data_IF_725968429316
#
_entry.id   IF_725968429316
#
_cell.length_a   1.000
_cell.length_b   1.000
_cell.length_c   1.000
_cell.angle_alpha   90.00
_cell.angle_beta   90.00
_cell.angle_gamma   90.00
#
_symmetry.space_group_name_H-M   'P 1'
#
loop_
_entity.id
_entity.type
_entity.pdbx_description
1 polymer ?
#
# COMPACT_ATOMS: atom_id res chain seq x y z
N UNK A 1 2.62 40.68 12.79
CA UNK A 1 1.79 41.13 11.80
C UNK A 1 1.26 40.02 11.10
N UNK A 2 0.27 39.61 11.19
CA UNK A 2 -0.85 38.65 10.58
C UNK A 2 -1.09 39.24 9.01
N UNK A 3 -0.89 38.34 8.38
CA UNK A 3 -1.20 38.57 6.78
C UNK A 3 -2.08 37.21 6.17
N UNK A 4 -3.75 37.44 6.67
CA UNK A 4 -4.69 37.00 6.31
C UNK A 4 -4.88 36.39 5.02
N UNK A 5 -5.29 35.10 4.58
CA UNK A 5 -5.46 34.50 3.21
C UNK A 5 -6.76 34.96 2.93
N UNK A 6 -6.76 35.58 1.69
CA UNK A 6 -8.18 36.16 1.45
C UNK A 6 -9.08 35.23 0.74
N UNK A 7 -10.35 34.90 1.18
CA UNK A 7 -11.09 33.88 0.81
C UNK A 7 -12.03 34.72 -0.39
N UNK A 8 -11.27 34.30 -1.86
CA UNK A 8 -11.91 34.30 -3.54
C UNK A 8 -11.45 33.67 -4.36
N UNK A 9 -11.54 32.63 -4.73
CA UNK A 9 -11.34 31.83 -6.02
C UNK A 9 -10.27 30.89 -6.07
N UNK A 10 -9.95 29.17 -5.82
CA UNK A 10 -9.14 28.72 -5.99
C UNK A 10 -8.02 28.68 -7.00
N UNK A 11 -7.09 28.61 -6.55
CA UNK A 11 -6.42 27.36 -6.87
C UNK A 11 -5.48 26.33 -5.36
N UNK A 12 -6.10 25.15 -5.30
CA UNK A 12 -5.57 24.67 -3.95
C UNK A 12 -3.80 24.95 -4.10
N UNK A 13 -3.35 25.18 -2.20
CA UNK A 13 -2.47 25.73 -2.13
C UNK A 13 -1.55 23.82 -1.97
N UNK A 14 -0.72 23.70 -2.71
CA UNK A 14 0.04 22.95 -2.56
C UNK A 14 1.32 22.32 -1.43
N UNK A 15 0.21 21.80 -0.45
CA UNK A 15 0.86 21.31 1.23
C UNK A 15 0.27 20.16 1.57
N UNK A 16 -0.37 19.53 0.59
CA UNK A 16 -0.77 18.44 1.41
C UNK A 16 -0.21 16.58 0.23
N UNK A 17 0.66 17.14 -0.30
CA UNK A 17 1.33 16.24 -1.10
C UNK A 17 2.42 15.18 -0.65
N UNK A 18 3.05 16.00 0.71
CA UNK A 18 3.89 15.40 1.92
C UNK A 18 3.88 14.56 3.30
N UNK A 19 2.21 14.42 3.73
CA UNK A 19 2.14 14.03 4.25
C UNK A 19 1.79 12.58 4.47
N UNK A 20 2.18 11.78 3.89
CA UNK A 20 2.43 10.06 4.03
C UNK A 20 3.65 9.90 4.93
N UNK A 21 4.74 10.25 4.35
CA UNK A 21 6.03 9.96 4.61
C UNK A 21 6.03 10.49 6.05
N UNK A 22 5.82 11.29 6.76
CA UNK A 22 6.02 11.82 7.88
C UNK A 22 5.02 11.56 9.14
N UNK A 23 3.93 11.18 8.59
CA UNK A 23 3.27 10.47 9.73
C UNK A 23 3.15 9.20 10.07
N UNK A 24 4.24 8.80 9.59
CA UNK A 24 5.08 7.28 10.02
C UNK A 24 5.76 6.82 11.18
N UNK A 25 6.60 8.36 10.63
CA UNK A 25 8.58 8.54 12.04
C UNK A 25 7.47 8.90 13.18
N UNK A 26 5.98 9.54 13.36
CA UNK A 26 6.14 10.23 14.70
C UNK A 26 5.74 8.87 15.41
N UNK A 27 6.52 8.15 16.08
CA UNK A 27 5.24 7.01 17.25
C UNK A 27 4.69 7.36 17.96
N UNK A 28 3.46 7.49 18.05
CA UNK A 28 2.56 7.44 19.04
C UNK A 28 2.80 6.41 20.15
N UNK A 29 2.64 6.64 21.19
CA UNK A 29 3.04 5.63 22.17
C UNK A 29 2.30 3.97 21.48
N UNK A 30 3.33 3.12 20.87
CA UNK A 30 2.54 1.87 20.49
C UNK A 30 1.35 1.43 20.58
N UNK A 31 0.39 1.82 19.06
CA UNK A 31 -0.59 1.21 18.54
C UNK A 31 -0.87 -0.45 19.22
N UNK A 32 -1.38 -0.64 20.34
CA UNK A 32 -1.55 -1.83 20.61
C UNK A 32 -2.05 -3.11 19.45
N UNK A 33 -1.05 -4.00 19.43
CA UNK A 33 -1.33 -4.92 17.78
C UNK A 33 -2.63 -5.28 17.92
N UNK A 34 -3.26 -5.08 19.13
CA UNK A 34 -5.07 -5.57 18.91
C UNK A 34 -5.70 -4.34 18.02
N UNK A 35 -5.39 -3.37 18.46
CA UNK A 35 -5.92 -1.98 17.28
C UNK A 35 -5.44 -2.30 15.75
N UNK A 36 -4.33 -2.74 15.84
CA UNK A 36 -4.27 -3.71 14.19
C UNK A 36 -5.25 -4.08 13.72
N UNK A 37 -5.23 -5.30 14.33
CA UNK A 37 -6.48 -6.56 13.95
C UNK A 37 -7.33 -5.88 13.20
N UNK A 38 -8.08 -4.83 14.12
CA UNK A 38 -9.50 -4.18 13.45
C UNK A 38 -9.00 -3.17 12.50
N UNK A 39 -8.13 -2.80 12.34
CA UNK A 39 -7.86 -1.45 11.28
C UNK A 39 -7.67 -0.59 12.21
N UNK A 40 -7.27 0.67 11.65
CA UNK A 40 -7.25 1.81 12.27
C UNK A 40 -8.58 2.67 12.09
N UNK A 41 -9.15 3.11 12.87
CA UNK A 41 -10.60 3.75 12.80
C UNK A 41 -10.50 5.06 12.83
N UNK A 42 -9.22 6.07 12.30
CA UNK A 42 -9.25 7.35 12.26
C UNK A 42 -10.18 7.00 10.96
N UNK A 43 -11.16 8.51 10.82
CA UNK A 43 -11.63 8.91 9.19
C UNK A 43 -9.90 9.07 8.42
N UNK A 44 -11.02 8.88 7.10
CA UNK A 44 -9.36 9.24 5.96
C UNK A 44 -10.03 10.13 4.98
N UNK A 45 -8.98 10.51 4.50
CA UNK A 45 -9.14 11.05 2.90
C UNK A 45 -10.30 10.35 1.90
N UNK A 46 -10.19 9.28 1.72
CA UNK A 46 -11.19 8.32 1.22
C UNK A 46 -12.10 8.60 1.54
N UNK A 47 -13.09 8.39 3.16
CA UNK A 47 -14.26 8.39 3.75
C UNK A 47 -14.67 10.12 3.22
N UNK A 48 -13.77 11.57 3.10
CA UNK A 48 -14.15 12.44 3.20
C UNK A 48 -14.10 12.52 1.14
N UNK A 49 -13.91 11.66 0.46
CA UNK A 49 -14.00 11.91 -0.64
C UNK A 49 -15.22 11.28 -1.30
N UNK A 50 -15.37 9.73 -0.67
CA UNK A 50 -17.00 9.51 -0.78
C UNK A 50 -18.32 9.89 -0.49
N UNK A 51 -18.11 10.77 1.04
CA UNK A 51 -18.93 11.17 1.47
C UNK A 51 -19.55 12.62 0.70
N UNK A 52 -19.05 12.54 -0.35
CA UNK A 52 -18.88 13.64 -1.28
C UNK A 52 -18.79 13.51 -2.75
N UNK A 53 -18.97 12.49 -2.86
CA UNK A 53 -18.74 11.94 -4.11
C UNK A 53 -18.11 12.14 -5.03
N UNK A 54 -16.85 12.01 -4.61
CA UNK A 54 -15.59 12.13 -5.64
C UNK A 54 -15.07 10.47 -5.20
N UNK A 55 -14.96 10.08 -6.84
CA UNK A 55 -14.11 9.02 -6.99
C UNK A 55 -12.54 9.03 -6.67
N UNK A 56 -11.98 8.22 -5.87
CA UNK A 56 -10.47 7.77 -5.55
C UNK A 56 -10.46 6.27 -6.17
N UNK A 57 -8.50 5.98 -6.53
CA UNK A 57 -8.64 5.06 -6.39
C UNK A 57 -6.51 4.99 -5.93
N UNK A 58 -6.46 3.43 -5.85
CA UNK A 58 -5.30 3.31 -4.98
C UNK A 58 -4.75 2.16 -5.71
N UNK A 59 -3.45 2.56 -6.41
CA UNK A 59 -2.76 1.80 -7.60
C UNK A 59 -1.63 1.18 -7.16
N UNK A 60 -1.17 0.49 -6.70
CA UNK A 60 -0.53 -0.61 -5.59
C UNK A 60 0.61 -1.75 -6.55
N UNK A 61 1.73 -1.59 -5.83
CA UNK A 61 2.64 -2.49 -6.31
C UNK A 61 2.87 -3.95 -5.92
N UNK A 62 2.96 -3.81 -4.62
CA UNK A 62 2.58 -5.41 -4.18
C UNK A 62 2.17 -4.77 -2.67
N UNK A 63 1.92 -4.25 -1.34
CA UNK A 63 0.89 -4.51 -0.95
C UNK A 63 0.40 -3.14 -0.44
N UNK A 64 -0.94 -2.78 -0.68
CA UNK A 64 -1.23 -1.32 0.07
C UNK A 64 -1.15 -0.84 1.05
N UNK A 65 -0.59 -0.22 2.02
CA UNK A 65 0.03 0.05 3.15
C UNK A 65 -1.64 1.32 4.00
N UNK A 66 -2.29 1.54 2.77
CA UNK A 66 -3.98 2.04 2.97
C UNK A 66 -5.04 1.36 3.53
N UNK A 67 -4.41 -0.44 3.33
CA UNK A 67 -5.42 -1.27 4.09
C UNK A 67 -4.86 -1.07 5.61
N UNK A 68 -4.23 -0.32 6.08
CA UNK A 68 -4.06 -0.37 8.06
C UNK A 68 -5.61 0.30 8.03
N UNK A 69 -6.31 1.44 6.95
CA UNK A 69 -7.41 1.88 7.54
C UNK A 69 -8.57 1.18 7.52
N UNK A 70 -9.41 0.46 8.36
CA UNK A 70 -10.44 -0.11 8.93
C UNK A 70 -11.68 0.08 7.72
N UNK A 71 -11.96 1.71 6.65
CA UNK A 71 -12.88 2.31 6.34
C UNK A 71 -12.19 1.24 4.85
N UNK A 72 -11.14 1.21 4.77
CA UNK A 72 -10.32 0.72 3.22
C UNK A 72 -10.94 -0.31 3.38
N UNK A 73 -11.12 -1.44 4.47
CA UNK A 73 -11.02 -2.69 4.09
C UNK A 73 -12.98 -3.10 4.24
N UNK A 74 -13.55 -2.17 3.98
CA UNK A 74 -15.12 -2.01 3.63
C UNK A 74 -15.33 -2.70 1.91
N UNK A 75 -16.20 -3.36 1.37
CA UNK A 75 -16.64 -3.80 0.50
C UNK A 75 -16.65 -3.29 -0.64
N UNK A 76 -17.52 -1.99 -0.36
CA UNK A 76 -17.49 -0.37 -0.90
C UNK A 76 -16.41 -0.18 -1.80
N UNK A 77 -15.13 -0.30 -1.07
CA UNK A 77 -13.57 -0.02 -1.78
C UNK A 77 -12.80 -0.93 -2.24
N UNK A 78 -13.25 -2.32 -2.05
CA UNK A 78 -12.15 -3.33 -2.95
C UNK A 78 -11.89 -3.10 -4.28
N UNK A 79 -13.04 -2.45 -5.08
CA UNK A 79 -13.02 -2.66 -6.39
C UNK A 79 -12.01 -1.42 -6.83
N UNK A 80 -12.19 -0.42 -5.65
CA UNK A 80 -11.13 0.51 -5.50
C UNK A 80 -9.16 0.64 -5.64
N UNK A 81 -9.01 -0.95 -5.70
CA UNK A 81 -7.58 -1.20 -5.64
C UNK A 81 -7.00 -1.74 -6.93
N UNK A 82 -6.56 -1.00 -7.27
CA UNK A 82 -5.69 -1.82 -8.78
C UNK A 82 -4.09 -1.83 -8.75
N UNK A 83 -3.69 -2.65 -9.50
CA UNK A 83 -2.35 -3.32 -10.10
C UNK A 83 -1.67 -2.12 -10.42
N UNK A 84 -0.53 -1.04 -10.02
CA UNK A 84 -0.41 -0.40 -10.58
C UNK A 84 0.09 -0.55 -12.11
N UNK A 85 1.34 -1.71 -12.41
CA UNK A 85 2.11 -2.04 -13.59
C UNK A 85 0.65 -2.27 -14.81
N UNK A 86 -0.15 -3.00 -14.17
CA UNK A 86 -1.33 -3.27 -15.67
C UNK A 86 -2.10 -1.88 -15.34
N UNK A 87 -2.77 -1.12 -14.66
CA UNK A 87 -3.66 -0.60 -14.83
C UNK A 87 -3.50 0.95 -14.68
N UNK A 88 -2.13 1.48 -14.07
CA UNK A 88 -2.43 2.93 -13.73
C UNK A 88 -2.04 3.34 -15.21
N UNK A 89 -0.84 2.96 -15.93
CA UNK A 89 -0.60 3.71 -17.18
C UNK A 89 -1.90 3.37 -18.60
N UNK A 90 -2.89 2.72 -18.34
CA UNK A 90 -3.62 2.11 -18.92
C UNK A 90 -4.90 3.35 -18.49
N UNK A 91 -5.27 3.27 -17.51
CA UNK A 91 -6.03 4.38 -16.82
C UNK A 91 -6.02 5.71 -17.09
N UNK A 92 -4.78 6.48 -17.04
CA UNK A 92 -4.35 7.67 -17.14
C UNK A 92 -4.25 8.07 -19.04
N UNK A 93 -3.78 7.00 -19.55
CA UNK A 93 -3.66 7.44 -21.38
C UNK A 93 -5.45 6.93 -21.65
N UNK A 94 -5.96 6.55 -20.96
CA UNK A 94 -8.08 6.21 -21.61
C UNK A 94 -8.49 7.24 -20.86
N UNK A 95 -7.94 7.98 -19.99
CA UNK A 95 -8.69 9.25 -18.88
C UNK A 95 -9.35 8.88 -18.10
N UNK A 96 -9.48 7.88 -17.27
CA UNK A 96 -10.04 6.73 -16.65
C UNK A 96 -9.47 6.96 -15.10
N UNK A 97 -8.47 7.89 -15.05
CA UNK A 97 -8.16 8.00 -13.60
C UNK A 97 -9.18 8.61 -12.76
N UNK A 98 -9.43 8.32 -11.53
CA UNK A 98 -10.33 8.87 -10.36
C UNK A 98 -10.09 10.50 -10.22
N UNK A 99 -10.79 10.92 -9.58
CA UNK A 99 -10.78 12.76 -9.14
C UNK A 99 -9.24 12.47 -7.84
N UNK A 100 -9.12 11.44 -6.92
CA UNK A 100 -7.84 11.20 -6.44
C UNK A 100 -7.68 9.76 -6.30
N UNK A 101 -6.08 9.94 -6.69
CA UNK A 101 -4.69 8.39 -7.06
C UNK A 101 -3.65 8.44 -5.86
N UNK A 102 -4.33 7.68 -5.21
CA UNK A 102 -2.86 7.41 -4.57
C UNK A 102 -1.74 6.05 -5.55
N UNK A 103 -0.72 6.49 -5.55
CA UNK A 103 0.21 5.66 -6.04
C UNK A 103 1.36 4.60 -4.39
N UNK A 104 0.64 3.73 -4.50
CA UNK A 104 1.58 3.09 -3.63
C UNK A 104 3.01 2.64 -3.78
N UNK A 105 4.06 2.88 -2.99
CA UNK A 105 5.67 2.03 -3.40
C UNK A 105 5.69 0.65 -3.02
N UNK A 106 6.93 0.49 -3.66
CA UNK A 106 7.15 -1.13 -3.27
C UNK A 106 7.66 -1.31 -2.08
N UNK A 107 7.94 -2.06 -1.00
CA UNK A 107 8.64 -1.92 0.12
C UNK A 107 9.24 -3.26 0.13
N UNK A 108 9.33 -3.93 -0.27
CA UNK A 108 10.16 -5.50 -0.71
C UNK A 108 10.90 -5.36 -1.81
N UNK A 109 12.58 -5.19 -0.79
CA UNK A 109 13.15 -5.13 -2.02
C UNK A 109 14.07 -6.71 -2.95
N UNK A 110 13.27 -6.67 -3.93
CA UNK A 110 13.65 -8.11 -4.56
C UNK A 110 14.69 -8.09 -6.03
N UNK A 111 15.08 -8.78 -6.36
CA UNK A 111 16.01 -9.04 -7.66
C UNK A 111 15.44 -8.16 -8.97
N UNK A 112 14.22 -8.87 -8.63
CA UNK A 112 13.67 -8.86 -10.44
C UNK A 112 12.58 -7.36 -9.97
N UNK A 113 11.96 -7.13 -8.92
CA UNK A 113 11.30 -6.38 -8.69
C UNK A 113 11.86 -5.27 -7.43
N UNK A 114 13.00 -4.50 -7.46
CA UNK A 114 13.73 -4.05 -6.36
C UNK A 114 12.57 -2.65 -5.54
N UNK A 115 12.94 -2.24 -4.21
CA UNK A 115 12.11 -1.87 -4.00
C UNK A 115 12.12 -0.41 -4.21
N UNK A 116 10.78 0.53 -4.41
CA UNK A 116 11.27 1.64 -4.85
C UNK A 116 10.65 3.27 -3.66
N UNK A 117 10.96 2.53 -2.59
CA UNK A 117 10.18 3.22 -1.30
C UNK A 117 10.84 4.57 -0.45
N UNK A 118 11.94 4.95 -1.20
CA UNK A 118 12.40 6.30 -0.78
C UNK A 118 13.10 5.63 0.45
N UNK A 119 13.42 4.50 1.25
CA UNK A 119 13.55 4.22 1.91
C UNK A 119 15.53 3.96 2.33
N UNK A 120 16.45 4.20 3.24
CA UNK A 120 17.57 4.65 3.37
C UNK A 120 18.26 3.31 3.04
N UNK A 121 17.60 2.09 3.51
CA UNK A 121 18.28 0.67 3.28
C UNK A 121 17.89 -0.24 1.62
N UNK A 122 17.16 0.51 0.91
CA UNK A 122 17.16 0.42 -0.70
C UNK A 122 17.76 1.64 -1.39
N UNK A 123 17.12 1.47 -2.51
CA UNK A 123 18.01 2.42 -3.22
C UNK A 123 17.37 3.21 -3.82
N UNK A 124 17.43 4.50 -3.04
CA UNK A 124 16.86 6.00 -2.98
C UNK A 124 16.81 6.41 -4.41
N UNK A 125 17.81 6.11 -5.32
CA UNK A 125 17.04 6.60 -6.87
C UNK A 125 16.10 6.09 -7.46
N UNK A 126 15.56 5.15 -6.77
CA UNK A 126 14.34 4.12 -7.30
C UNK A 126 13.11 5.04 -6.71
N UNK A 127 13.36 4.91 -5.30
CA UNK A 127 12.09 6.17 -5.40
C UNK A 127 12.04 7.63 -5.36
N UNK A 128 12.94 8.14 -5.27
CA UNK A 128 13.34 9.81 -6.45
C UNK A 128 12.58 9.49 -7.98
N UNK A 129 12.87 8.06 -8.49
CA UNK A 129 12.26 7.83 -9.92
C UNK A 129 10.84 8.06 -10.46
N UNK A 130 10.52 7.19 -8.65
CA UNK A 130 8.78 6.74 -8.59
C UNK A 130 8.32 8.43 -8.61
N UNK A 131 8.80 9.32 -7.75
CA UNK A 131 8.55 10.48 -7.34
C UNK A 131 8.54 11.39 -8.53
N UNK A 132 9.33 11.49 -9.22
CA UNK A 132 9.25 12.21 -10.73
C UNK A 132 8.50 11.77 -11.77
N UNK A 133 8.16 10.09 -11.88
CA UNK A 133 7.61 9.58 -13.32
C UNK A 133 6.47 9.73 -12.77
N UNK A 134 5.65 9.95 -11.52
CA UNK A 134 3.87 9.85 -11.57
C UNK A 134 3.84 11.17 -12.06
N UNK A 135 4.65 12.72 -11.28
CA UNK A 135 3.91 14.11 -12.23
C UNK A 135 4.05 14.14 -13.69
N UNK A 136 5.04 13.52 -14.26
CA UNK A 136 5.63 13.53 -15.44
C UNK A 136 4.22 12.63 -16.61
N UNK A 137 3.58 11.67 -16.11
CA UNK A 137 2.83 11.05 -16.95
C UNK A 137 1.66 12.13 -16.46
N UNK A 138 0.87 12.58 -15.61
CA UNK A 138 0.22 13.48 -15.40
C UNK A 138 -0.09 14.77 -15.49
N UNK A 139 0.74 15.48 -16.07
CA UNK A 139 0.99 17.00 -16.14
C UNK A 139 1.81 17.38 -17.30
N UNK A 140 2.64 16.23 -18.02
CA UNK A 140 3.71 16.85 -19.29
C UNK A 140 2.68 17.44 -20.30
N UNK A 141 2.49 18.71 -20.68
CA UNK A 141 2.06 18.63 -21.76
C UNK A 141 2.50 17.98 -23.34
N UNK A 142 3.96 18.06 -22.97
CA UNK A 142 4.60 16.66 -24.05
C UNK A 142 4.65 15.36 -24.01
N UNK A 143 4.35 14.89 -23.55
CA UNK A 143 4.36 13.44 -22.88
C UNK A 143 2.89 13.07 -22.84
N UNK A 144 2.46 11.97 -23.97
CA UNK A 144 1.20 11.66 -24.45
C UNK A 144 0.99 10.48 -22.91
N UNK A 145 -0.22 10.85 -22.39
CA UNK A 145 -0.48 10.41 -20.81
C UNK A 145 -0.70 9.02 -21.18
N UNK A 146 0.53 8.21 -20.35
CA UNK A 146 0.91 6.57 -20.50
C UNK A 146 2.27 5.75 -21.21
N UNK A 147 2.64 7.39 -22.41
CA UNK A 147 3.78 6.41 -23.29
C UNK A 147 5.10 7.21 -22.93
N UNK A 148 5.33 7.48 -21.70
CA UNK A 148 6.76 8.27 -21.50
C UNK A 148 7.66 6.83 -21.18
N UNK A 149 8.60 7.55 -21.27
CA UNK A 149 10.44 7.10 -21.25
C UNK A 149 11.19 8.16 -20.34
N UNK A 150 10.95 7.48 -19.29
CA UNK A 150 12.00 8.38 -18.27
C UNK A 150 13.61 7.79 -18.70
N UNK A 151 14.87 8.53 -18.63
CA UNK A 151 16.22 8.05 -18.56
C UNK A 151 16.28 6.54 -17.68
N UNK A 152 16.77 5.71 -17.59
CA UNK A 152 16.68 4.32 -16.84
C UNK A 152 18.31 5.01 -15.66
N UNK A 153 18.26 4.38 -14.87
CA UNK A 153 19.29 4.78 -13.52
C UNK A 153 20.18 4.03 -13.41
N UNK A 154 21.09 4.83 -14.35
CA UNK A 154 22.38 3.80 -14.44
C UNK A 154 22.90 3.85 -14.03
N UNK A 155 23.16 4.28 -12.72
CA UNK A 155 23.88 3.85 -11.51
C UNK A 155 23.41 3.93 -9.90
N UNK A 156 23.08 2.96 -9.51
CA UNK A 156 22.22 2.61 -8.23
C UNK A 156 23.05 3.75 -7.26
N UNK A 157 22.25 4.22 -6.37
CA UNK A 157 22.92 5.10 -5.21
C UNK A 157 23.97 4.57 -3.79
N UNK A 158 23.21 3.21 -4.01
CA UNK A 158 23.92 2.10 -3.10
C UNK A 158 24.81 1.11 -3.45
N UNK A 159 25.78 0.63 -2.88
CA UNK A 159 27.14 -0.46 -3.32
C UNK A 159 26.45 -1.90 -3.53
N UNK A 160 25.16 -2.03 -3.33
CA UNK A 160 25.05 -3.33 -3.76
C UNK A 160 23.04 -3.55 -3.61
N UNK A 161 22.96 -4.72 -4.49
CA UNK A 161 21.60 -5.16 -4.81
C UNK A 161 20.73 -5.41 -3.21
N UNK A 162 19.56 -5.77 -4.15
CA UNK A 162 18.34 -6.23 -3.50
C UNK A 162 19.00 -7.44 -2.66
N UNK A 163 18.30 -7.32 -1.24
CA UNK A 163 18.54 -8.35 -0.42
C UNK A 163 17.42 -9.34 0.04
N UNK A 164 17.03 -10.24 -0.94
CA UNK A 164 16.22 -11.16 -0.65
C UNK A 164 15.90 -12.10 0.51
N UNK A 165 17.07 -12.46 1.11
CA UNK A 165 17.84 -13.21 2.13
C UNK A 165 17.95 -12.45 3.37
N UNK A 166 17.76 -11.57 3.35
CA UNK A 166 17.58 -10.83 4.43
C UNK A 166 16.57 -10.69 5.40
N UNK A 167 16.78 -10.45 6.58
CA UNK A 167 15.82 -10.06 7.62
C UNK A 167 15.00 -9.20 7.46
N UNK A 168 13.74 -8.79 7.67
CA UNK A 168 13.06 -7.59 7.80
C UNK A 168 12.80 -6.61 8.72
N UNK A 169 12.69 -5.38 7.94
CA UNK A 169 12.81 -4.29 8.78
C UNK A 169 11.64 -3.76 9.65
N UNK A 170 11.77 -2.95 10.55
CA UNK A 170 10.66 -2.83 11.51
C UNK A 170 9.07 -2.82 10.76
N UNK A 171 9.43 -1.99 9.84
CA UNK A 171 7.87 -1.37 8.85
C UNK A 171 7.84 -2.67 8.23
N UNK A 172 8.83 -3.53 7.69
CA UNK A 172 8.24 -4.51 6.79
C UNK A 172 7.49 -5.77 7.76
N UNK A 173 8.17 -6.24 9.08
CA UNK A 173 7.40 -6.86 10.13
C UNK A 173 5.90 -6.07 10.08
N UNK A 174 5.52 -5.47 10.32
CA UNK A 174 4.46 -4.34 10.21
C UNK A 174 3.31 -4.40 9.50
N UNK A 175 3.82 -4.31 8.14
CA UNK A 175 3.25 -4.67 6.38
C UNK A 175 2.82 -6.16 7.61
N UNK A 176 3.75 -6.71 7.70
CA UNK A 176 3.36 -8.75 7.39
C UNK A 176 2.03 -9.02 8.42
N UNK A 177 2.63 -8.33 9.56
CA UNK A 177 1.38 -8.23 10.53
C UNK A 177 -0.19 -7.71 10.02
N UNK A 178 0.27 -6.53 8.84
CA UNK A 178 -1.20 -6.45 8.66
C UNK A 178 -1.96 -7.18 7.81
N UNK A 179 -0.71 -7.50 6.99
CA UNK A 179 -1.28 -9.09 5.85
C UNK A 179 -1.99 -10.23 6.32
N UNK A 180 -1.15 -10.46 7.73
CA UNK A 180 -1.66 -11.51 8.63
C UNK A 180 -3.06 -11.35 9.01
N UNK A 181 -3.52 -10.32 9.02
CA UNK A 181 -4.82 -10.09 9.61
C UNK A 181 -6.11 -10.45 8.07
N UNK A 182 -5.20 -9.30 6.97
CA UNK A 182 -6.08 -9.71 5.84
C UNK A 182 -6.39 -11.28 5.35
N UNK A 183 -5.52 -12.34 6.14
CA UNK A 183 -5.63 -13.40 5.69
C UNK A 183 -6.34 -14.11 6.60
N UNK A 184 -6.46 -13.92 7.41
CA UNK A 184 -7.24 -14.02 8.80
C UNK A 184 -6.08 -15.23 9.78
N UNK A 185 -4.83 -14.96 9.20
CA UNK A 185 -3.63 -15.62 10.43
C UNK A 185 -3.32 -14.85 11.69
N UNK A 186 -4.29 -13.39 11.82
CA UNK A 186 -3.92 -12.75 13.04
C UNK A 186 -4.46 -13.74 14.38
N UNK A 187 -5.11 -14.96 14.30
CA UNK A 187 -5.55 -15.86 15.12
C UNK A 187 -4.79 -16.55 15.55
N UNK A 188 -3.22 -16.97 14.79
CA UNK A 188 -2.28 -18.24 15.11
C UNK A 188 -1.77 -17.59 16.30
N UNK A 189 -0.83 -18.73 16.49
CA UNK A 189 -0.03 -18.59 18.10
C UNK A 189 1.18 -17.63 17.81
N UNK A 190 1.44 -17.63 16.32
CA UNK A 190 2.84 -17.09 15.93
C UNK A 190 2.35 -15.58 15.78
N UNK A 191 0.98 -14.80 15.94
CA UNK A 191 0.78 -13.46 16.32
C UNK A 191 1.28 -13.14 17.81
N UNK A 192 2.05 -11.98 17.61
CA UNK A 192 2.13 -10.70 16.69
C UNK A 192 3.35 -10.84 16.04
N UNK A 193 4.30 -12.07 16.08
CA UNK A 193 5.31 -12.08 16.18
C UNK A 193 5.46 -12.32 14.39
N UNK A 194 4.48 -12.96 14.11
CA UNK A 194 4.59 -13.27 12.43
C UNK A 194 5.52 -12.32 11.34
N UNK A 195 6.53 -12.99 10.66
CA UNK A 195 7.39 -11.95 10.02
C UNK A 195 8.97 -12.11 10.29
N UNK A 196 8.94 -11.90 11.34
CA UNK A 196 10.47 -12.05 12.51
C UNK A 196 11.32 -12.78 12.09
N UNK A 197 10.44 -14.42 11.58
CA UNK A 197 11.48 -15.20 11.18
C UNK A 197 11.40 -15.42 9.15
N UNK A 198 10.64 -14.40 8.33
CA UNK A 198 10.68 -14.46 7.33
C UNK A 198 12.01 -13.81 6.82
N UNK A 199 12.50 -14.00 5.92
CA UNK A 199 12.90 -13.65 4.68
C UNK A 199 11.98 -12.25 4.14
N UNK A 200 13.02 -11.42 3.41
CA UNK A 200 12.41 -10.45 2.48
C UNK A 200 11.47 -11.31 1.23
N UNK A 201 11.95 -11.87 1.00
CA UNK A 201 11.56 -12.56 -0.28
C UNK A 201 9.96 -13.48 -0.24
N UNK A 202 10.19 -14.14 1.44
CA UNK A 202 9.10 -15.15 1.73
C UNK A 202 8.16 -14.04 2.48
N UNK A 203 8.45 -12.88 2.83
CA UNK A 203 7.43 -12.03 3.86
C UNK A 203 6.96 -11.08 2.02
N UNK A 204 7.31 -11.21 0.84
CA UNK A 204 6.47 -10.29 -0.21
C UNK A 204 5.45 -11.34 -0.61
N UNK A 205 6.29 -12.82 -0.94
CA UNK A 205 5.08 -14.04 -1.18
C UNK A 205 4.02 -13.94 -0.43
N UNK A 206 4.47 -13.83 0.80
CA UNK A 206 3.10 -13.99 1.48
C UNK A 206 1.90 -13.02 1.57
N UNK A 207 2.27 -11.32 1.26
CA UNK A 207 2.01 -10.03 1.23
C UNK A 207 1.27 -10.06 0.39
N UNK A 208 1.76 -10.70 -1.22
CA UNK A 208 1.18 -10.48 -2.49
C UNK A 208 -0.46 -11.92 -2.32
N UNK A 209 0.27 -12.97 -1.65
CA UNK A 209 -1.32 -14.01 -1.80
C UNK A 209 -2.43 -13.71 -0.62
N UNK A 210 -1.85 -12.70 0.70
CA UNK A 210 -3.26 -12.43 1.50
C UNK A 210 -3.90 -10.85 0.91
N UNK A 211 -2.89 -10.14 0.30
CA UNK A 211 -3.70 -9.11 -0.40
C UNK A 211 -4.29 -9.79 -1.70
N UNK A 212 -4.19 -10.52 -2.18
CA UNK A 212 -5.04 -11.22 -3.61
C UNK A 212 -5.70 -12.10 -3.58
N UNK A 213 -5.79 -12.72 -2.12
CA UNK A 213 -7.30 -13.39 -1.57
C UNK A 213 -8.07 -12.57 -0.96
N UNK A 214 -7.54 -11.73 -0.05
CA UNK A 214 -8.23 -10.31 0.43
C UNK A 214 -9.39 -9.57 -0.82
N UNK A 215 -8.97 -9.63 -1.81
CA UNK A 215 -9.53 -8.32 -2.54
C UNK A 215 -10.20 -9.60 -3.64
N UNK A 216 -9.99 -10.55 -3.77
CA UNK A 216 -10.61 -11.82 -4.64
C UNK A 216 -11.64 -11.99 -3.80
N UNK A 217 -11.99 -12.10 -2.96
CA UNK A 217 -12.88 -12.78 -1.65
C UNK A 217 -13.95 -11.66 -1.49
N UNK A 218 -13.50 -10.02 -1.47
CA UNK A 218 -14.56 -8.61 -1.29
C UNK A 218 -14.78 -8.46 -2.57
N UNK A 219 -14.50 -8.93 -3.68
CA UNK A 219 -15.23 -9.11 -5.03
C UNK A 219 -15.76 -10.11 -5.27
N UNK A 220 -15.86 -11.45 -4.69
CA UNK A 220 -16.78 -12.65 -4.80
C UNK A 220 -17.82 -12.00 -3.87
N UNK A 221 -17.37 -11.92 -2.54
CA UNK A 221 -19.03 -11.18 -1.81
C UNK A 221 -19.89 -9.64 -2.17
N UNK A 222 -19.31 -9.23 -2.79
CA UNK A 222 -19.62 -7.95 -3.49
C UNK A 222 -20.57 -8.40 -4.82
N UNK A 223 -20.40 -9.30 -5.36
CA UNK A 223 -20.72 -10.34 -6.48
C UNK A 223 -21.79 -10.93 -5.96
N UNK A 224 -22.01 -11.57 -4.91
CA UNK A 224 -23.07 -12.05 -4.25
C UNK A 224 -24.12 -11.40 -3.47
N UNK A 225 -23.92 -10.10 -3.49
CA UNK A 225 -24.87 -9.09 -2.99
C UNK A 225 -24.74 -9.01 -1.84
N UNK A 226 -23.38 -8.73 -0.96
CA UNK A 226 -23.43 -8.70 0.37
C UNK A 226 -22.80 -6.99 0.52
N UNK A 227 -23.78 -6.70 2.04
CA UNK A 227 -23.86 -5.24 2.53
C UNK A 227 -22.61 -4.62 2.01
N UNK A 228 -22.33 -3.78 1.13
CA UNK A 228 -21.33 -2.98 0.83
C UNK A 228 -20.55 -2.11 1.65
N UNK A 229 -21.13 -1.76 3.09
CA UNK A 229 -20.45 -1.48 4.31
C UNK A 229 -20.05 -2.71 5.01
N UNK A 230 -19.72 -3.58 4.95
CA UNK A 230 -19.40 -4.46 6.00
C UNK A 230 -17.69 -4.66 5.41
N UNK A 231 -16.79 -5.02 6.32
CA UNK A 231 -15.66 -5.01 6.15
C UNK A 231 -15.51 -6.36 5.88
N UNK A 232 -14.50 -7.04 5.13
CA UNK A 232 -14.06 -8.26 4.43
C UNK A 232 -13.49 -8.81 6.10
N UNK A 233 -13.75 -10.06 5.95
CA UNK A 233 -13.21 -10.64 7.11
C UNK A 233 -12.78 -12.08 6.87
N UNK A 234 -11.41 -12.53 6.77
CA UNK A 234 -11.18 -13.62 6.06
C UNK A 234 -10.97 -14.68 7.25
N UNK A 235 -11.03 -15.96 6.89
CA UNK A 235 -10.56 -17.18 7.89
C UNK A 235 -9.27 -17.81 7.48
N UNK A 236 -8.25 -18.01 8.42
CA UNK A 236 -7.48 -18.27 7.86
C UNK A 236 -6.90 -19.49 7.16
N UNK A 237 -5.98 -19.72 6.22
CA UNK A 237 -6.10 -21.08 5.27
C UNK A 237 -5.32 -22.16 5.94
N UNK A 238 -5.62 -23.19 5.89
CA UNK A 238 -5.59 -24.70 5.96
C UNK A 238 -4.01 -24.60 5.71
N UNK A 239 -2.90 -24.05 4.57
CA UNK A 239 -1.80 -23.89 4.32
C UNK A 239 -1.14 -23.06 5.39
N UNK A 240 -1.52 -22.23 6.03
CA UNK A 240 -0.53 -21.63 6.88
C UNK A 240 -0.60 -21.94 7.89
N UNK A 241 -0.87 -23.28 8.26
CA UNK A 241 -0.66 -23.85 9.38
C UNK A 241 0.13 -25.24 9.81
N UNK A 242 1.26 -24.87 8.24
CA UNK A 242 1.96 -25.82 8.27
C UNK A 242 3.50 -25.56 8.43
N UNK A 243 3.89 -24.21 9.01
CA UNK A 243 5.05 -23.97 9.53
C UNK A 243 5.48 -23.76 11.07
N UNK A 244 4.81 -24.66 11.61
CA UNK A 244 4.82 -24.80 13.14
C UNK A 244 5.27 -25.83 13.50
N UNK A 245 6.94 -26.07 13.26
CA UNK A 245 7.26 -27.76 13.39
C UNK A 245 7.11 -27.74 15.31
N UNK A 246 6.40 -29.47 15.62
CA UNK A 246 6.61 -29.70 16.25
C UNK A 246 7.86 -29.52 16.78
N UNK A 247 7.99 -29.15 18.11
CA UNK A 247 9.06 -29.13 19.16
C UNK A 247 8.25 -30.13 19.79
N UNK A 248 8.00 -31.38 20.16
CA UNK A 248 8.35 -32.70 21.49
C UNK A 248 9.53 -33.03 21.51
N UNK A 249 10.12 -32.57 22.44
CA UNK A 249 11.07 -33.17 23.56
C UNK A 249 11.18 -31.83 24.80
#
# INVERSE_FOLDING_TARGET
>A
MSSQCSTNGLPLCPRQLSQIDSTFTLRPPMVPWKDLSHGFPQRTIFDSLDDNGLTFGIYYQNMPATLFFKSLRKLKHIIKFHSYTLKFKLHAKLGKLPNYVVVEQRYFDLDLFPANDDHPSHDMARGQRLAVRIPTILVSPWIVKGTETLPDMTKPLRPWGPKEDASLSEFQVELIQLTSQLNGDYILKTYPNIGKSMTVGEANRYAEDAVARFLEAGKAALKAGANESNVVTMKPSLSSRVTGEDYSR
#
